data_IF_389147427809
#
_entry.id   IF_389147427809
#
_cell.length_a   1.000
_cell.length_b   1.000
_cell.length_c   1.000
_cell.angle_alpha   90.00
_cell.angle_beta   90.00
_cell.angle_gamma   90.00
#
_symmetry.space_group_name_H-M   'P 1'
#
loop_
_entity.id
_entity.type
_entity.pdbx_description
1 polymer ?
#
# COMPACT_ATOMS: atom_id res chain seq x y z
N UNK A 1 13.00 0.92 11.10
CA UNK A 1 12.07 -0.56 11.04
C UNK A 1 10.16 -0.09 11.79
N UNK A 2 9.89 -0.45 10.27
CA UNK A 2 8.32 -0.54 10.83
C UNK A 2 8.28 -1.20 12.50
N UNK A 3 7.17 -0.80 13.62
CA UNK A 3 6.68 -1.22 14.63
C UNK A 3 5.53 -1.94 14.68
N UNK A 4 4.54 -0.79 14.01
CA UNK A 4 3.03 -1.56 14.51
C UNK A 4 2.22 -1.71 12.50
N UNK A 5 1.71 -2.68 12.00
CA UNK A 5 1.34 -2.52 10.66
C UNK A 5 -0.43 -2.96 11.09
N UNK A 6 -1.55 -2.07 10.25
CA UNK A 6 -2.07 -2.29 10.86
C UNK A 6 -2.77 -3.46 8.81
N UNK A 7 -3.34 -4.05 9.07
CA UNK A 7 -3.90 -4.91 8.20
C UNK A 7 -5.46 -4.63 8.17
N UNK A 8 -6.00 -4.26 7.19
CA UNK A 8 -8.11 -4.34 7.18
C UNK A 8 -8.30 -5.90 6.79
N UNK A 9 -9.51 -6.28 7.54
CA UNK A 9 -9.39 -7.74 7.37
C UNK A 9 -10.99 -7.66 7.11
N UNK A 10 -11.94 -8.41 5.78
CA UNK A 10 -13.31 -8.65 5.52
C UNK A 10 -12.99 -10.39 5.24
N UNK A 11 -14.57 -10.59 4.27
CA UNK A 11 -14.88 -11.99 3.90
C UNK A 11 -13.86 -11.88 2.61
N UNK A 12 -13.87 -10.79 2.26
CA UNK A 12 -12.95 -10.79 0.49
C UNK A 12 -12.32 -11.88 0.21
N UNK A 13 -12.39 -12.63 -1.10
CA UNK A 13 -11.45 -13.90 -1.17
C UNK A 13 -9.94 -13.39 -1.21
N UNK A 14 -9.27 -11.94 -1.74
CA UNK A 14 -8.31 -11.25 -1.59
C UNK A 14 -7.98 -11.18 -0.19
N UNK A 15 -8.82 -11.32 0.95
CA UNK A 15 -8.40 -10.91 2.82
C UNK A 15 -7.02 -11.58 2.90
N UNK A 16 -6.79 -13.03 2.41
CA UNK A 16 -5.74 -13.86 2.60
C UNK A 16 -4.91 -13.65 1.90
N UNK A 17 -4.66 -12.81 0.69
CA UNK A 17 -3.55 -12.79 0.12
C UNK A 17 -2.74 -11.41 1.01
N UNK A 18 -3.55 -10.66 1.29
CA UNK A 18 -3.18 -8.87 2.11
C UNK A 18 -2.75 -9.49 3.59
N UNK A 19 -3.07 -10.52 4.38
CA UNK A 19 -2.73 -10.90 5.62
C UNK A 19 -1.57 -11.56 5.45
N UNK A 20 -1.55 -12.79 4.63
CA UNK A 20 0.20 -13.53 4.87
C UNK A 20 0.99 -12.72 4.31
N UNK A 21 0.67 -11.43 2.88
CA UNK A 21 1.85 -10.32 2.76
C UNK A 21 1.94 -9.60 4.39
N UNK A 22 0.95 -9.29 4.69
CA UNK A 22 1.16 -8.49 6.29
C UNK A 22 1.96 -9.36 7.98
N UNK A 23 1.39 -10.58 7.72
CA UNK A 23 1.88 -11.63 8.47
C UNK A 23 4.06 -11.80 7.88
N UNK A 24 4.65 -11.43 6.92
CA UNK A 24 5.71 -11.19 6.16
C UNK A 24 6.68 -10.50 6.51
N UNK A 25 5.96 -9.28 6.21
CA UNK A 25 6.03 -7.70 6.05
C UNK A 25 6.63 -7.66 8.11
N UNK A 26 5.57 -8.16 9.19
CA UNK A 26 5.80 -8.08 10.27
C UNK A 26 6.93 -8.72 10.64
N UNK A 27 6.96 -10.11 10.54
CA UNK A 27 8.06 -10.63 11.03
C UNK A 27 9.64 -10.08 10.00
N UNK A 28 10.07 -9.66 9.08
CA UNK A 28 10.93 -9.50 8.52
C UNK A 28 11.37 -7.66 9.44
N UNK A 29 9.90 -6.95 9.62
CA UNK A 29 10.54 -5.87 10.72
C UNK A 29 10.28 -6.35 12.03
N UNK A 30 10.08 -7.19 12.56
CA UNK A 30 9.39 -7.07 13.84
C UNK A 30 8.87 -6.43 14.59
N UNK A 31 7.93 -6.07 13.84
CA UNK A 31 6.57 -5.32 13.79
C UNK A 31 5.31 -6.64 14.34
N UNK A 32 4.65 -5.24 15.34
CA UNK A 32 3.14 -5.95 15.54
C UNK A 32 2.27 -5.90 14.52
N UNK A 33 1.15 -6.67 14.54
CA UNK A 33 0.08 -6.71 13.40
C UNK A 33 -0.96 -6.71 13.71
N UNK A 34 -1.70 -5.08 13.95
CA UNK A 34 -3.11 -4.78 14.09
C UNK A 34 -4.13 -5.62 13.06
N UNK A 35 -4.81 -6.02 13.53
CA UNK A 35 -6.18 -6.73 12.38
C UNK A 35 -6.76 -5.99 13.01
N UNK A 36 -7.75 -4.99 11.78
CA UNK A 36 -8.62 -4.61 11.83
C UNK A 36 -9.78 -5.00 11.17
N UNK A 37 -11.15 -4.80 11.70
CA UNK A 37 -12.46 -5.27 11.20
C UNK A 37 -13.44 -4.59 11.52
N UNK A 38 -13.88 -3.09 10.69
CA UNK A 38 -15.16 -2.47 10.56
C UNK A 38 -15.80 -2.63 9.68
N UNK A 39 -17.21 -2.70 10.57
CA UNK A 39 -18.44 -2.76 10.13
C UNK A 39 -19.88 -2.61 10.51
N UNK A 40 -20.96 -2.12 9.63
CA UNK A 40 -22.26 -2.19 10.22
C UNK A 40 -23.03 -2.84 10.26
N UNK A 41 -23.86 -3.16 11.65
CA UNK A 41 -24.55 -3.88 11.64
C UNK A 41 -26.05 -3.94 12.16
N UNK A 42 -26.39 -3.11 11.27
CA UNK A 42 -27.69 -2.73 10.99
C UNK A 42 -27.53 -2.79 9.55
N UNK A 43 -26.69 -2.67 8.27
CA UNK A 43 -26.62 -3.35 7.44
C UNK A 43 -26.19 -4.68 6.80
N UNK A 44 -25.84 -5.29 7.42
CA UNK A 44 -25.37 -6.95 7.56
C UNK A 44 -26.52 -8.07 7.78
N UNK A 45 -26.39 -8.95 7.41
CA UNK A 45 -26.67 -10.08 7.98
C UNK A 45 -25.69 -11.22 8.82
N UNK A 46 -26.14 -11.44 10.02
CA UNK A 46 -25.51 -12.25 11.18
C UNK A 46 -23.95 -11.51 11.46
N UNK A 47 -23.65 -10.13 11.73
CA UNK A 47 -22.22 -9.75 11.96
C UNK A 47 -21.33 -10.15 12.85
N UNK A 48 -22.37 -10.49 14.18
CA UNK A 48 -21.68 -11.13 15.08
C UNK A 48 -20.54 -12.43 14.65
N UNK A 49 -21.64 -13.38 13.63
CA UNK A 49 -20.97 -14.13 13.63
C UNK A 49 -19.67 -14.35 12.42
N UNK A 50 -19.87 -12.97 11.42
CA UNK A 50 -19.09 -12.78 10.67
C UNK A 50 -17.92 -12.08 11.37
N UNK A 51 -17.85 -11.54 12.36
CA UNK A 51 -16.28 -10.94 12.86
C UNK A 51 -15.96 -11.78 14.07
N UNK A 52 -16.73 -12.86 14.26
CA UNK A 52 -16.07 -14.01 15.00
C UNK A 52 -15.20 -15.00 14.18
N UNK A 53 -15.90 -15.43 13.22
CA UNK A 53 -14.88 -16.16 11.62
C UNK A 53 -13.88 -15.38 10.99
N UNK A 54 -13.63 -13.89 10.78
CA UNK A 54 -12.91 -13.01 10.73
C UNK A 54 -11.46 -13.32 11.81
N UNK A 55 -12.12 -12.84 12.50
CA UNK A 55 -10.82 -13.10 13.99
C UNK A 55 -10.30 -14.49 14.16
N UNK A 56 -11.18 -15.44 14.03
CA UNK A 56 -10.84 -16.77 13.96
C UNK A 56 -9.40 -17.20 12.93
N UNK A 57 -9.86 -16.56 11.97
CA UNK A 57 -8.56 -16.62 10.62
C UNK A 57 -7.62 -16.04 10.96
N UNK A 58 -7.74 -14.54 11.66
CA UNK A 58 -6.61 -13.86 11.42
C UNK A 58 -5.96 -13.89 12.62
N UNK A 59 -6.34 -14.64 13.97
CA UNK A 59 -5.16 -15.02 15.05
C UNK A 59 -4.89 -16.71 14.99
N UNK A 60 -5.44 -17.26 14.40
CA UNK A 60 -4.67 -18.71 13.67
C UNK A 60 -3.53 -18.78 13.12
N UNK A 61 -3.86 -17.85 11.73
CA UNK A 61 -2.38 -17.06 10.78
C UNK A 61 -1.56 -17.03 11.24
N UNK A 62 -1.77 -15.71 12.57
CA UNK A 62 -0.49 -15.05 13.43
C UNK A 62 0.00 -15.63 14.05
N UNK A 63 -0.82 -16.49 14.60
CA UNK A 63 0.26 -17.26 16.32
C UNK A 63 0.90 -18.70 15.63
N UNK A 64 0.28 -18.93 14.46
CA UNK A 64 1.08 -19.81 13.65
C UNK A 64 2.55 -19.47 13.01
N UNK A 65 2.80 -18.25 13.13
CA UNK A 65 3.55 -17.54 12.12
C UNK A 65 4.63 -16.52 13.26
N UNK A 66 4.00 -16.93 14.67
CA UNK A 66 5.37 -16.06 15.50
C UNK A 66 5.02 -14.65 15.71
N UNK A 67 4.00 -14.15 15.37
CA UNK A 67 4.25 -12.20 15.14
C UNK A 67 3.37 -12.13 16.43
N UNK A 68 3.40 -11.40 16.60
CA UNK A 68 2.73 -10.49 17.98
C UNK A 68 2.01 -9.58 17.23
N UNK A 69 0.37 -9.66 17.62
CA UNK A 69 -0.78 -8.95 17.24
C UNK A 69 -1.50 -8.65 18.50
N UNK A 70 -2.89 -7.43 17.27
CA UNK A 70 -3.92 -6.76 18.69
C UNK A 70 -5.01 -6.88 17.36
N UNK A 71 -6.20 -6.93 17.97
CA UNK A 71 -7.59 -7.30 17.15
C UNK A 71 -8.15 -6.23 17.34
N UNK A 72 -8.36 -5.94 16.62
CA UNK A 72 -9.51 -4.34 16.39
C UNK A 72 -10.65 -4.63 15.91
N UNK A 73 -11.82 -4.71 16.71
CA UNK A 73 -13.16 -4.55 15.84
C UNK A 73 -14.21 -3.40 15.76
N UNK A 74 -14.50 -2.92 14.68
CA UNK A 74 -15.31 -1.59 14.96
C UNK A 74 -16.35 -1.68 14.38
N UNK A 75 -17.79 -1.44 15.06
CA UNK A 75 -19.15 -1.39 14.25
C UNK A 75 -19.50 0.29 14.84
N UNK A 76 -19.43 0.63 13.49
CA UNK A 76 -20.10 1.80 12.53
C UNK A 76 -21.51 2.40 12.74
N UNK A 77 -22.35 1.25 13.42
CA UNK A 77 -23.87 0.77 13.76
C UNK A 77 -24.41 1.72 11.93
N UNK A 78 -25.41 3.04 12.86
CA UNK A 78 -26.32 3.73 11.90
C UNK A 78 -25.56 5.02 11.35
N UNK A 79 -23.97 4.90 12.05
CA UNK A 79 -23.22 6.57 11.64
C UNK A 79 -23.17 6.75 10.49
N UNK A 80 -23.28 8.01 9.98
CA UNK A 80 -22.81 8.50 8.83
C UNK A 80 -21.22 8.81 8.54
N UNK A 81 -20.38 8.08 9.43
CA UNK A 81 -19.24 8.13 9.10
C UNK A 81 -18.62 6.84 8.10
N UNK A 82 -18.44 7.14 6.89
CA UNK A 82 -17.74 5.50 6.39
C UNK A 82 -16.85 4.76 6.85
N UNK A 83 -16.69 3.40 6.28
CA UNK A 83 -15.79 2.52 7.04
C UNK A 83 -14.72 2.79 6.41
N UNK A 84 -14.52 3.74 5.49
CA UNK A 84 -12.72 4.06 4.83
C UNK A 84 -12.50 5.34 5.67
N UNK A 85 -14.03 5.98 6.29
CA UNK A 85 -13.21 7.10 7.24
C UNK A 85 -12.50 6.84 8.62
N UNK A 86 -13.69 5.72 8.78
CA UNK A 86 -12.86 4.76 10.03
C UNK A 86 -11.50 3.75 10.32
N UNK A 87 -11.61 3.37 8.98
CA UNK A 87 -10.48 2.84 8.73
C UNK A 87 -9.34 3.97 9.22
N UNK A 88 -9.43 4.94 7.83
CA UNK A 88 -8.13 6.27 8.04
C UNK A 88 -7.54 6.49 9.42
N UNK A 89 -8.86 7.08 10.22
CA UNK A 89 -8.99 6.92 11.93
C UNK A 89 -7.76 6.18 12.65
N UNK A 90 -8.30 4.87 12.92
CA UNK A 90 -7.69 3.82 13.34
C UNK A 90 -5.71 3.94 13.09
N UNK A 91 -6.12 3.93 11.69
CA UNK A 91 -4.50 3.89 10.83
C UNK A 91 -3.46 4.90 11.50
N UNK A 92 -4.14 5.81 11.84
CA UNK A 92 -3.18 7.31 12.25
C UNK A 92 -2.45 6.92 13.75
N UNK A 93 -2.36 5.70 14.12
CA UNK A 93 -2.12 5.26 15.19
C UNK A 93 -0.93 4.08 14.60
N UNK A 94 -0.74 3.96 13.72
CA UNK A 94 0.04 2.74 13.13
C UNK A 94 1.14 3.46 12.14
N UNK A 95 2.17 2.61 11.37
CA UNK A 95 3.15 3.12 10.92
C UNK A 95 2.48 2.77 9.08
N UNK A 96 1.74 1.77 8.98
CA UNK A 96 1.16 1.53 7.68
C UNK A 96 -0.17 0.84 7.75
N UNK A 97 -0.46 1.05 6.80
CA UNK A 97 -2.00 0.50 6.36
C UNK A 97 -1.92 -0.25 4.94
N UNK A 98 -2.55 -1.84 5.26
CA UNK A 98 -2.63 -3.08 4.33
C UNK A 98 -3.50 -3.18 3.86
N UNK A 99 -4.11 -3.28 2.42
CA UNK A 99 -5.88 -3.42 1.93
C UNK A 99 -5.25 -4.03 0.56
N UNK A 100 -5.88 -4.83 -0.03
CA UNK A 100 -6.06 -5.46 -1.26
C UNK A 100 -6.59 -4.12 -2.15
N UNK A 101 -5.98 -4.87 -3.62
CA UNK A 101 -6.82 -4.11 -4.82
C UNK A 101 -7.94 -3.57 -5.27
N UNK A 102 -8.44 -2.86 -5.10
CA UNK A 102 -10.29 -2.88 -5.43
C UNK A 102 -10.45 -3.34 -6.53
N UNK A 103 -11.14 -4.14 -6.96
CA UNK A 103 -12.04 -5.04 -7.95
C UNK A 103 -13.15 -4.57 -8.36
N UNK A 104 -13.14 -4.33 -9.72
CA UNK A 104 -14.35 -3.64 -10.67
C UNK A 104 -15.33 -4.47 -10.05
N UNK A 105 -15.60 -5.65 -9.44
CA UNK A 105 -16.51 -7.10 -9.39
C UNK A 105 -16.60 -6.61 -8.35
N UNK A 106 -16.40 -6.24 -7.18
CA UNK A 106 -16.15 -5.88 -5.57
C UNK A 106 -16.96 -4.65 -5.44
N UNK A 107 -17.16 -3.95 -6.96
CA UNK A 107 -18.33 -2.88 -6.47
C UNK A 107 -19.53 -3.07 -6.25
N UNK A 108 -20.01 -3.88 -6.47
CA UNK A 108 -21.67 -4.37 -6.52
C UNK A 108 -21.98 -5.56 -5.63
N UNK A 109 -20.39 -6.26 -4.81
CA UNK A 109 -20.43 -6.98 -3.62
C UNK A 109 -20.55 -6.32 -2.35
N UNK A 110 -21.56 -6.65 -1.72
CA UNK A 110 -22.11 -6.65 -0.13
C UNK A 110 -20.16 -6.68 0.75
N UNK A 111 -19.04 -7.08 -0.15
CA UNK A 111 -18.13 -7.76 0.99
C UNK A 111 -17.04 -6.71 0.65
N UNK A 112 -17.20 -5.86 -0.25
CA UNK A 112 -15.62 -4.78 -0.90
C UNK A 112 -15.87 -3.54 -0.50
N UNK A 113 -15.29 -3.10 0.84
CA UNK A 113 -15.53 -1.68 1.87
C UNK A 113 -14.78 -1.03 1.54
N UNK A 114 -13.45 -1.21 0.75
CA UNK A 114 -12.74 -0.17 0.38
C UNK A 114 -12.88 -0.01 -1.27
N UNK A 115 -13.96 0.71 -1.49
CA UNK A 115 -14.29 1.31 -3.20
C UNK A 115 -13.15 2.47 -3.53
N UNK A 116 -13.00 3.37 -2.59
CA UNK A 116 -11.78 4.18 -2.73
C UNK A 116 -10.73 4.05 -2.11
N UNK A 117 -9.36 3.51 -2.73
CA UNK A 117 -8.19 3.82 -1.94
C UNK A 117 -7.55 5.63 -1.77
N UNK A 118 -8.69 6.35 -2.67
CA UNK A 118 -8.06 7.76 -2.34
C UNK A 118 -8.36 8.53 -1.18
N UNK A 119 -9.67 7.63 -0.42
CA UNK A 119 -9.73 8.28 0.93
C UNK A 119 -8.97 7.34 1.74
N UNK A 120 -8.61 6.65 1.84
CA UNK A 120 -7.23 5.73 2.67
C UNK A 120 -6.45 6.41 2.65
N UNK A 121 -5.48 6.66 1.46
CA UNK A 121 -4.35 7.48 1.08
C UNK A 121 -4.52 8.62 2.03
N UNK A 122 -5.63 9.60 1.92
CA UNK A 122 -5.57 10.86 2.08
C UNK A 122 -6.31 10.97 3.75
N UNK A 123 -6.87 9.82 4.13
CA UNK A 123 -7.86 9.76 5.72
C UNK A 123 -6.88 9.52 6.59
N UNK A 124 -6.03 8.93 6.54
CA UNK A 124 -4.85 7.73 7.69
C UNK A 124 -3.66 8.57 7.68
N UNK A 125 -3.09 9.49 6.45
CA UNK A 125 -2.15 10.50 6.99
C UNK A 125 -0.41 9.38 7.03
N UNK A 126 -0.93 8.06 6.66
CA UNK A 126 -0.10 7.01 6.63
C UNK A 126 0.19 6.18 5.49
N UNK A 127 1.10 5.52 4.81
CA UNK A 127 1.62 5.15 3.76
C UNK A 127 0.73 4.10 3.80
N UNK A 128 -0.10 4.09 2.58
CA UNK A 128 -0.92 2.66 2.17
C UNK A 128 -0.48 1.27 1.52
N UNK A 129 0.11 0.15 1.78
CA UNK A 129 0.60 -0.93 1.16
C UNK A 129 -0.95 -1.61 0.61
N UNK A 130 -1.27 -1.18 -1.04
CA UNK A 130 -2.10 -1.86 -1.64
C UNK A 130 -1.43 -3.66 -2.40
N UNK A 131 -2.21 -4.68 -1.87
CA UNK A 131 -1.97 -5.99 -2.11
C UNK A 131 -2.59 -6.42 -3.38
N UNK A 132 -1.91 -7.07 -4.39
CA UNK A 132 -2.79 -7.12 -5.72
C UNK A 132 -3.99 -8.17 -5.12
N UNK A 133 -5.11 -8.21 -5.33
CA UNK A 133 -6.28 -9.21 -5.28
C UNK A 133 -5.96 -10.75 -5.84
N UNK A 134 -5.02 -10.86 -6.44
CA UNK A 134 -4.45 -12.29 -6.98
C UNK A 134 -2.81 -12.53 -6.77
N UNK A 135 -2.68 -14.21 -6.80
CA UNK A 135 -0.93 -13.89 -6.52
C UNK A 135 -0.66 -14.22 -4.97
N UNK A 136 0.54 -14.91 -4.82
CA UNK A 136 1.43 -14.77 -3.30
C UNK A 136 2.49 -13.87 -3.47
N UNK A 137 2.51 -13.27 -2.22
CA UNK A 137 3.62 -12.01 -2.09
C UNK A 137 4.48 -12.39 -0.62
N UNK A 138 4.87 -14.12 -0.76
CA UNK A 138 5.87 -14.21 0.41
C UNK A 138 7.03 -13.08 0.85
N UNK A 139 7.45 -12.73 -0.17
CA UNK A 139 8.53 -11.52 0.22
C UNK A 139 8.04 -10.21 -0.64
N UNK A 140 8.45 -9.00 0.48
CA UNK A 140 7.82 -7.52 0.25
C UNK A 140 9.02 -6.98 0.21
N UNK A 141 9.50 -5.81 -0.48
CA UNK A 141 10.64 -4.68 -0.16
C UNK A 141 11.91 -5.50 -0.16
N UNK A 142 12.27 -6.75 -0.64
CA UNK A 142 13.46 -7.31 -1.36
C UNK A 142 14.24 -6.71 -2.26
N UNK A 143 13.48 -6.37 -3.41
CA UNK A 143 13.74 -5.46 -4.89
C UNK A 143 12.93 -4.28 -4.77
N UNK A 144 12.92 -3.64 -4.31
CA UNK A 144 12.16 -2.06 -4.39
C UNK A 144 12.31 -1.26 -5.77
N UNK A 145 11.48 -0.86 -6.49
CA UNK A 145 10.98 0.21 -7.65
C UNK A 145 10.77 1.61 -6.77
N UNK A 146 11.54 2.61 -6.29
CA UNK A 146 10.44 4.55 -6.62
C UNK A 146 10.48 4.88 -7.36
N UNK A 147 9.14 4.96 -7.88
CA UNK A 147 8.97 5.92 -9.11
C UNK A 147 8.96 7.53 -8.71
N UNK A 148 10.18 7.60 -9.28
CA UNK A 148 10.13 9.32 -8.70
C UNK A 148 10.10 10.15 -9.74
N UNK A 149 9.29 11.34 -9.15
CA UNK A 149 9.23 12.66 -10.01
C UNK A 149 9.46 13.60 -8.44
N UNK A 150 10.41 14.60 -8.98
CA UNK A 150 10.94 15.34 -8.11
C UNK A 150 9.94 16.14 -7.52
N UNK A 151 9.12 16.28 -6.40
CA UNK A 151 8.48 17.13 -5.83
C UNK A 151 7.99 16.85 -4.23
N UNK A 152 7.36 17.26 -3.94
CA UNK A 152 6.47 17.18 -2.60
C UNK A 152 5.88 15.54 -2.23
N UNK A 153 5.22 15.08 -2.84
CA UNK A 153 4.54 13.85 -3.09
C UNK A 153 5.51 12.34 -3.41
N UNK A 154 6.49 12.88 -4.10
CA UNK A 154 7.94 11.46 -4.32
C UNK A 154 8.36 11.49 -3.37
N UNK A 155 8.59 12.72 -2.34
CA UNK A 155 9.92 13.20 -1.19
C UNK A 155 8.68 12.17 -0.25
N UNK A 156 7.46 12.58 -0.66
CA UNK A 156 6.88 11.97 0.70
C UNK A 156 6.88 10.19 1.07
N UNK A 157 6.78 10.21 -0.33
CA UNK A 157 6.68 8.43 -0.54
C UNK A 157 7.96 7.94 -0.37
N UNK A 158 8.70 8.44 -0.53
CA UNK A 158 9.75 8.01 -0.58
C UNK A 158 10.39 8.01 1.20
N UNK A 159 10.29 8.64 1.56
CA UNK A 159 10.32 9.47 3.50
C UNK A 159 9.54 7.96 3.77
N UNK A 160 8.35 7.88 3.52
CA UNK A 160 7.31 6.77 4.16
C UNK A 160 7.86 5.39 4.07
N UNK A 161 8.59 5.34 2.88
CA UNK A 161 9.16 3.93 2.20
C UNK A 161 10.17 3.69 3.15
N UNK A 162 10.96 4.66 3.59
CA UNK A 162 12.82 4.46 4.35
C UNK A 162 12.39 3.11 4.96
N UNK A 163 12.11 3.06 6.07
CA UNK A 163 12.09 2.20 6.87
C UNK A 163 11.91 0.17 6.01
N UNK A 164 11.46 -0.15 4.53
CA UNK A 164 11.16 -0.68 3.67
C UNK A 164 12.99 -0.55 2.74
N UNK A 165 13.01 0.91 2.56
CA UNK A 165 14.38 0.71 1.80
C UNK A 165 15.22 0.28 2.64
N UNK A 166 15.43 0.44 3.76
CA UNK A 166 16.36 0.52 4.73
C UNK A 166 17.25 -1.33 5.20
N UNK A 167 15.94 -1.93 4.84
CA UNK A 167 15.70 -3.22 4.57
C UNK A 167 15.67 -3.89 3.08
N UNK A 168 15.65 -3.28 2.19
CA UNK A 168 15.58 -4.05 0.84
C UNK A 168 17.47 -4.53 0.77
N UNK A 169 17.03 -5.56 -0.34
CA UNK A 169 18.65 -5.82 -1.07
C UNK A 169 19.02 -5.03 -2.37
N UNK A 170 17.56 -4.69 -2.83
CA UNK A 170 17.83 -3.89 -3.63
C UNK A 170 16.94 -2.33 -4.17
N UNK A 171 17.54 -1.08 -4.28
CA UNK A 171 16.17 -0.41 -4.47
C UNK A 171 17.36 0.40 -5.83
N UNK A 172 16.13 0.73 -6.34
CA UNK A 172 16.28 1.40 -7.86
C UNK A 172 14.62 2.41 -7.88
N UNK A 173 15.42 3.86 -8.35
CA UNK A 173 15.35 5.01 -8.21
C UNK A 173 14.83 5.07 -9.49
N UNK A 174 13.71 5.28 -9.75
CA UNK A 174 13.34 5.36 -11.25
C UNK A 174 12.43 6.40 -11.92
N UNK A 175 12.96 7.65 -13.09
CA UNK A 175 12.16 8.74 -13.11
C UNK A 175 11.95 8.37 -14.55
N UNK A 176 10.94 8.63 -15.28
CA UNK A 176 10.55 8.76 -16.50
C UNK A 176 10.19 10.30 -17.05
N UNK A 177 11.13 10.63 -17.62
CA UNK A 177 10.92 12.05 -18.18
C UNK A 177 11.62 12.55 -19.08
N UNK A 178 11.14 13.71 -20.10
CA UNK A 178 11.71 14.46 -21.37
C UNK A 178 12.99 14.88 -21.04
N UNK A 179 12.72 15.27 -19.90
CA UNK A 179 14.33 16.25 -19.18
C UNK A 179 15.34 15.51 -18.58
N UNK A 180 16.57 15.20 -18.58
CA UNK A 180 17.38 15.20 -17.68
C UNK A 180 17.28 15.69 -16.74
N UNK A 181 17.32 14.46 -15.59
CA UNK A 181 17.72 16.30 -14.28
C UNK A 181 18.36 17.09 -14.33
N UNK A 182 18.37 18.28 -13.93
CA UNK A 182 18.89 19.11 -13.75
C UNK A 182 20.21 18.67 -13.31
N UNK A 183 20.91 18.98 -13.71
CA UNK A 183 22.07 18.56 -13.40
C UNK A 183 22.77 18.29 -11.78
N UNK A 184 22.92 17.03 -11.56
CA UNK A 184 23.01 16.77 -10.21
C UNK A 184 22.48 16.03 -9.72
N UNK A 185 21.07 15.87 -9.73
CA UNK A 185 19.57 15.34 -9.32
C UNK A 185 19.53 14.15 -9.03
N UNK A 186 19.93 13.14 -9.54
CA UNK A 186 20.47 11.72 -9.01
C UNK A 186 21.45 11.62 -8.05
N UNK A 187 22.36 12.17 -8.23
CA UNK A 187 23.55 12.76 -7.45
C UNK A 187 23.14 13.17 -5.67
N UNK A 188 22.52 14.32 -5.87
CA UNK A 188 21.59 14.77 -4.94
C UNK A 188 21.17 13.36 -3.61
N UNK A 189 19.57 13.04 -4.84
CA UNK A 189 19.09 11.98 -4.49
C UNK A 189 19.74 10.41 -4.12
N UNK A 190 20.77 9.97 -4.77
CA UNK A 190 22.01 8.95 -3.72
C UNK A 190 22.33 9.28 -3.06
N UNK A 191 22.78 10.56 -2.80
CA UNK A 191 23.73 11.31 -1.86
C UNK A 191 22.34 10.84 -0.44
N UNK A 192 21.49 11.76 -0.52
CA UNK A 192 20.89 11.40 0.14
C UNK A 192 20.14 10.17 0.85
N UNK A 193 19.68 9.57 0.24
CA UNK A 193 19.57 7.76 0.47
C UNK A 193 21.04 7.11 1.26
N UNK A 194 22.20 7.57 0.55
CA UNK A 194 23.53 6.58 2.17
C UNK A 194 23.44 7.67 2.39
N UNK A 195 22.75 8.60 2.70
CA UNK A 195 22.75 9.03 4.79
C UNK A 195 21.95 8.64 5.32
N UNK A 196 20.91 8.13 4.89
CA UNK A 196 19.85 7.02 5.31
C UNK A 196 19.98 5.29 5.43
N UNK A 197 21.22 5.21 5.48
CA UNK A 197 22.17 3.88 4.72
C UNK A 197 20.83 2.92 3.65
N UNK A 198 20.75 3.51 3.02
CA UNK A 198 20.06 3.02 1.88
C UNK A 198 21.41 2.82 0.57
N UNK A 199 21.47 2.15 -0.08
CA UNK A 199 22.33 1.44 -1.58
C UNK A 199 21.37 1.88 -2.24
N UNK A 200 21.09 2.54 -3.26
CA UNK A 200 20.03 2.67 -4.59
C UNK A 200 20.64 2.99 -5.61
N UNK A 201 20.60 2.67 -7.24
CA UNK A 201 20.28 2.87 -8.51
C UNK A 201 19.67 3.88 -8.40
N UNK A 202 20.28 5.44 -9.32
CA UNK A 202 19.13 6.02 -9.72
C UNK A 202 19.13 5.75 -11.23
N UNK A 203 17.93 5.53 -11.92
CA UNK A 203 17.85 5.54 -13.62
C UNK A 203 16.78 6.81 -14.37
N UNK A 204 17.30 7.31 -15.31
CA UNK A 204 16.43 8.11 -16.12
C UNK A 204 16.06 7.32 -17.33
N UNK A 205 15.02 7.23 -17.82
CA UNK A 205 14.15 6.52 -19.06
C UNK A 205 13.61 7.70 -19.92
N UNK A 206 14.09 7.92 -21.13
CA UNK A 206 13.46 9.00 -22.14
C UNK A 206 12.02 8.66 -22.40
N UNK A 207 11.18 9.29 -22.14
CA UNK A 207 9.79 8.57 -22.71
C UNK A 207 10.02 8.46 -24.17
N UNK A 208 9.63 7.05 -24.29
CA UNK A 208 9.33 6.24 -25.78
C UNK A 208 8.15 6.43 -25.79
N UNK A 209 7.67 5.69 -26.87
CA UNK A 209 6.34 5.19 -27.63
C UNK A 209 5.44 5.08 -26.71
N UNK A 210 5.94 3.98 -25.40
CA UNK A 210 4.74 3.70 -23.94
C UNK A 210 4.72 4.45 -23.04
N UNK A 211 3.29 4.69 -22.55
CA UNK A 211 3.32 5.82 -21.29
C UNK A 211 3.91 4.96 -20.37
N UNK A 212 3.99 5.85 -19.60
CA UNK A 212 4.92 6.49 -18.32
C UNK A 212 4.47 5.16 -17.07
N UNK A 213 3.22 4.19 -17.29
CA UNK A 213 2.49 3.95 -16.50
C UNK A 213 3.25 2.26 -16.98
N UNK A 214 2.93 1.80 -18.38
CA UNK A 214 3.14 0.80 -19.46
C UNK A 214 4.92 0.80 -19.07
N UNK A 215 5.45 1.69 -18.62
CA UNK A 215 7.46 2.04 -18.88
C UNK A 215 7.30 1.26 -17.35
N UNK A 216 7.15 1.93 -15.99
CA UNK A 216 7.04 1.49 -14.93
C UNK A 216 6.74 -0.12 -15.06
N UNK A 217 5.85 -0.48 -15.26
CA UNK A 217 5.18 -1.85 -15.64
C UNK A 217 6.04 -3.04 -16.15
N UNK A 218 6.36 -2.47 -16.98
CA UNK A 218 7.77 -3.47 -17.69
C UNK A 218 9.01 -3.77 -16.83
N UNK A 219 9.56 -2.26 -16.22
CA UNK A 219 10.31 -2.65 -15.43
C UNK A 219 10.25 -3.31 -14.23
N UNK A 220 9.03 -3.71 -13.46
CA UNK A 220 8.52 -4.29 -12.75
C UNK A 220 8.57 -5.78 -12.81
N UNK A 221 8.33 -6.06 -14.41
CA UNK A 221 8.96 -7.62 -14.85
C UNK A 221 10.08 -7.75 -14.76
N UNK A 222 11.04 -7.09 -15.65
CA UNK A 222 12.02 -6.83 -16.09
C UNK A 222 13.50 -7.19 -14.72
N UNK A 223 13.13 -6.75 -13.98
CA UNK A 223 14.16 -6.46 -13.14
C UNK A 223 13.69 -7.24 -11.39
N UNK A 224 12.68 -8.07 -11.61
CA UNK A 224 12.19 -8.79 -11.01
C UNK A 224 11.91 -8.05 -9.39
N UNK A 225 10.67 -6.57 -9.29
CA UNK A 225 10.59 -5.62 -8.58
C UNK A 225 9.69 -6.58 -7.60
N UNK A 226 9.33 -6.11 -6.85
CA UNK A 226 8.38 -7.34 -5.65
C UNK A 226 7.74 -6.00 -4.72
N UNK A 227 7.83 -4.31 -4.97
CA UNK A 227 7.71 -3.34 -4.35
C UNK A 227 7.87 -2.23 -4.99
N UNK A 228 6.72 -1.61 -5.52
CA UNK A 228 6.56 -0.92 -6.18
C UNK A 228 6.06 0.68 -4.76
N UNK A 229 6.80 1.83 -5.03
CA UNK A 229 6.97 2.82 -4.09
C UNK A 229 6.20 4.16 -5.00
N UNK A 230 5.33 4.80 -5.18
CA UNK A 230 4.76 5.82 -6.00
C UNK A 230 4.16 6.98 -5.07
N UNK A 231 4.26 8.05 -4.99
CA UNK A 231 3.99 9.20 -4.51
C UNK A 231 2.40 9.73 -5.28
N UNK A 232 1.16 9.28 -4.94
CA UNK A 232 0.29 9.79 -5.83
C UNK A 232 -0.59 11.22 -5.48
N UNK A 233 -0.75 11.86 -6.73
CA UNK A 233 -1.56 13.41 -6.69
C UNK A 233 -3.12 13.05 -6.27
N UNK A 234 -3.87 13.19 -5.42
CA UNK A 234 -5.48 13.05 -4.97
C UNK A 234 -5.76 14.68 -4.74
N UNK A 235 -6.58 14.89 -6.10
CA UNK A 235 -7.71 15.86 -5.82
C UNK A 235 -9.12 15.85 -6.00
N UNK A 236 -9.99 16.61 -6.14
CA UNK A 236 -11.12 16.61 -5.63
C UNK A 236 -11.87 17.23 -7.57
N UNK A 237 -12.63 16.21 -8.52
CA UNK A 237 -12.72 16.70 -9.33
C UNK A 237 -14.41 16.27 -9.35
N UNK A 238 -14.93 17.67 -9.47
CA UNK A 238 -16.30 17.29 -9.62
C UNK A 238 -17.02 16.56 -8.52
N UNK A 239 -16.15 17.21 -7.34
CA UNK A 239 -17.00 16.44 -5.71
C UNK A 239 -16.50 14.83 -5.52
N UNK A 240 -15.84 14.44 -6.33
CA UNK A 240 -15.13 13.21 -6.21
C UNK A 240 -13.54 13.00 -5.77
N UNK A 241 -13.31 12.34 -5.17
CA UNK A 241 -11.41 12.16 -5.16
C UNK A 241 -11.16 11.27 -6.37
N UNK A 242 -9.97 12.06 -6.82
CA UNK A 242 -9.15 11.76 -8.08
C UNK A 242 -7.96 11.48 -8.02
N UNK A 243 -7.50 10.22 -7.78
CA UNK A 243 -5.85 9.76 -7.86
C UNK A 243 -5.56 10.12 -9.32
N UNK A 244 -4.33 11.08 -9.42
CA UNK A 244 -4.28 11.05 -10.91
C UNK A 244 -3.58 9.98 -11.51
N UNK A 245 -3.58 10.22 -13.06
CA UNK A 245 -3.87 9.29 -14.06
C UNK A 245 -3.13 7.91 -14.19
N UNK A 246 -1.60 8.25 -13.55
CA UNK A 246 -0.57 7.34 -13.46
C UNK A 246 -0.96 6.25 -12.57
N UNK A 247 -1.22 7.19 -11.52
CA UNK A 247 -1.81 5.70 -10.31
C UNK A 247 -3.11 5.50 -10.79
N UNK A 248 -3.85 5.73 -10.66
CA UNK A 248 -4.82 4.58 -11.09
C UNK A 248 -4.78 4.04 -12.57
N UNK A 249 -3.86 3.98 -13.34
CA UNK A 249 -3.72 3.07 -14.48
C UNK A 249 -2.62 1.91 -13.84
N UNK A 250 -1.51 2.15 -12.88
CA UNK A 250 -0.78 1.49 -12.22
C UNK A 250 -1.67 0.66 -11.20
N UNK A 251 -2.44 1.20 -10.89
CA UNK A 251 -3.18 0.15 -9.57
C UNK A 251 -4.31 -0.93 -9.98
N UNK A 252 -4.55 -0.07 -11.41
CA UNK A 252 -5.42 -1.35 -12.15
C UNK A 252 -5.02 -2.28 -13.18
N UNK A 253 -3.39 -2.09 -13.14
CA UNK A 253 -2.93 -2.96 -13.57
C UNK A 253 -1.27 -3.75 -13.00
N UNK A 254 -1.58 -3.33 -11.71
CA UNK A 254 -0.64 -3.75 -10.87
C UNK A 254 -1.08 -5.73 -10.70
N UNK A 255 0.82 -6.03 -10.71
CA UNK A 255 0.83 -7.57 -10.97
C UNK A 255 1.90 -7.45 -9.19
N UNK A 256 2.53 -6.47 -8.37
CA UNK A 256 3.12 -6.47 -7.32
C UNK A 256 2.54 -5.47 -6.74
N UNK A 257 2.60 -5.78 -5.10
CA UNK A 257 2.50 -4.46 -3.76
C UNK A 257 2.97 -3.52 -4.46
N UNK A 258 2.07 -2.35 -3.96
CA UNK A 258 2.48 -0.75 -4.04
C UNK A 258 1.93 0.25 -3.02
N UNK A 259 3.04 0.54 -2.53
CA UNK A 259 3.06 1.81 -1.43
C UNK A 259 2.69 3.32 -2.20
N UNK A 260 1.88 3.69 -1.68
CA UNK A 260 1.69 5.01 -1.85
C UNK A 260 0.82 5.76 -0.90
N UNK A 261 1.57 6.52 -1.23
CA UNK A 261 1.58 8.09 0.08
C UNK A 261 1.09 9.69 -1.12
N UNK A 262 0.32 10.23 0.18
CA UNK A 262 0.04 11.48 -0.59
C UNK A 262 0.20 13.10 0.40
#
# INVERSE_FOLDING_TARGET
>A
MLKDIMVHLDLAPSCKNRLEASIGLAKRHGANLTGLYVYSSPRMNQPVQQSAEVREMFEQQVEGAGVSFDWLEVDIGFERVGVAEMIGYYTSFTDMLVVSQPLKADRDKQYSVITSPERLILGSGRPVLIVPASGTFPHIGERIMVAWKAGPKASRAMHDAMPLLQAAKHVNMVSVEKTTFSTGEGERLSRYLELHKVSATTELIPPGDLSVGDTLLNLVADDNIDLMVLGVHISTKRGQLDMGEIGRYLLGQMTVPMLLSH
#
